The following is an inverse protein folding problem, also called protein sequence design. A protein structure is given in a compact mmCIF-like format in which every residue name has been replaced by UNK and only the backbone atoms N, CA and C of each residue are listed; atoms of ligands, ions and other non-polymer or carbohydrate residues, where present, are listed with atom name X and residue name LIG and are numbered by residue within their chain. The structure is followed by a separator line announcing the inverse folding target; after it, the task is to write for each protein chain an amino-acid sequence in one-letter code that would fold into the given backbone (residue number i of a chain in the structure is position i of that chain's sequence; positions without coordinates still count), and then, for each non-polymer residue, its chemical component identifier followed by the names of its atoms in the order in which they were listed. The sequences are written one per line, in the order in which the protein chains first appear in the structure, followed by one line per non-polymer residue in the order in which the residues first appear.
data_IF_948228021069
#
_entry.id   IF_948228021069
#
_cell.length_a   1.000
_cell.length_b   1.000
_cell.length_c   1.000
_cell.angle_alpha   90.00
_cell.angle_beta   90.00
_cell.angle_gamma   90.00
#
_symmetry.space_group_name_H-M   'P 1'
#
loop_
_entity.id
_entity.type
_entity.pdbx_description
1 polymer ?
#
# COMPACT_ATOMS: atom_id res chain seq x y z
N UNK A 1 -15.04 -11.04 -40.71
CA UNK A 1 -14.74 -11.78 -39.21
C UNK A 1 -14.37 -11.07 -38.65
N UNK A 2 -14.57 -11.71 -37.41
CA UNK A 2 -14.15 -11.56 -36.19
C UNK A 2 -13.26 -12.55 -35.59
N UNK A 3 -11.90 -12.73 -35.55
CA UNK A 3 -11.15 -13.55 -35.28
C UNK A 3 -11.45 -13.54 -33.99
N UNK A 4 -12.43 -14.16 -32.97
CA UNK A 4 -12.14 -13.90 -31.29
C UNK A 4 -11.17 -15.10 -30.61
N UNK A 5 -9.69 -14.18 -30.50
CA UNK A 5 -8.52 -15.14 -29.67
C UNK A 5 -8.95 -15.35 -28.31
N UNK A 6 -9.38 -16.77 -28.65
CA UNK A 6 -9.44 -17.32 -27.02
C UNK A 6 -8.55 -17.14 -26.77
N UNK A 7 -7.50 -17.23 -26.75
CA UNK A 7 -6.16 -17.03 -25.42
C UNK A 7 -6.14 -15.71 -25.29
N UNK A 8 -6.69 -14.61 -25.31
CA UNK A 8 -7.16 -13.81 -24.25
C UNK A 8 -7.89 -13.40 -23.04
N UNK A 9 -9.04 -14.38 -23.72
CA UNK A 9 -10.35 -14.86 -22.94
C UNK A 9 -9.58 -15.76 -21.94
N UNK A 10 -8.80 -16.92 -21.96
CA UNK A 10 -8.28 -17.13 -20.92
C UNK A 10 -7.13 -16.26 -20.10
N UNK A 11 -6.34 -15.38 -20.52
CA UNK A 11 -5.85 -14.64 -19.47
C UNK A 11 -6.85 -13.81 -18.84
N UNK A 12 -7.66 -12.97 -19.12
CA UNK A 12 -8.56 -12.55 -18.39
C UNK A 12 -9.32 -13.29 -17.05
N UNK A 13 -9.56 -14.61 -17.62
CA UNK A 13 -10.18 -15.90 -16.07
C UNK A 13 -8.39 -15.81 -15.47
N UNK A 14 -7.85 -16.05 -16.19
CA UNK A 14 -6.39 -16.28 -15.05
C UNK A 14 -6.39 -15.32 -14.65
N UNK A 15 -6.37 -13.96 -14.87
CA UNK A 15 -6.31 -12.62 -13.86
C UNK A 15 -7.60 -12.63 -12.77
N UNK A 16 -8.65 -12.94 -12.96
CA UNK A 16 -9.55 -12.96 -11.72
C UNK A 16 -9.31 -14.39 -10.90
N UNK A 17 -8.84 -15.29 -11.65
CA UNK A 17 -8.05 -15.95 -10.76
C UNK A 17 -7.07 -15.53 -9.55
N UNK A 18 -5.93 -14.85 -9.99
CA UNK A 18 -5.14 -14.54 -9.59
C UNK A 18 -5.91 -13.36 -8.51
N UNK A 19 -6.60 -12.82 -9.01
CA UNK A 19 -7.18 -11.81 -8.02
C UNK A 19 -8.01 -11.94 -6.75
N UNK A 20 -9.04 -13.25 -7.27
CA UNK A 20 -9.46 -13.87 -6.49
C UNK A 20 -8.32 -14.41 -5.28
N UNK A 21 -7.53 -15.42 -5.50
CA UNK A 21 -6.77 -15.98 -4.52
C UNK A 21 -5.40 -15.15 -3.73
N UNK A 22 -5.53 -13.72 -4.30
CA UNK A 22 -4.95 -12.14 -3.87
C UNK A 22 -5.96 -11.74 -2.76
N UNK A 23 -6.93 -11.89 -3.17
CA UNK A 23 -8.07 -11.35 -2.20
C UNK A 23 -8.07 -11.97 -0.75
N UNK A 24 -8.01 -13.38 -0.88
CA UNK A 24 -8.33 -15.04 0.19
C UNK A 24 -6.63 -14.74 0.87
N UNK A 25 -6.13 -13.73 1.04
CA UNK A 25 -4.41 -13.75 1.85
C UNK A 25 -5.50 -13.13 3.06
N UNK A 26 -4.21 -14.05 4.08
CA UNK A 26 -4.78 -12.95 5.93
C UNK A 26 -4.18 -11.96 5.56
N UNK A 27 -3.28 -11.17 5.07
CA UNK A 27 -2.47 -9.87 4.84
C UNK A 27 -3.86 -8.67 4.33
N UNK A 28 -4.64 -9.83 3.57
CA UNK A 28 -5.86 -8.64 3.16
C UNK A 28 -6.60 -8.73 3.98
N UNK A 29 -6.69 -9.50 4.31
CA UNK A 29 -7.86 -9.68 5.33
C UNK A 29 -7.51 -8.83 6.81
N UNK A 30 -6.42 -9.20 7.20
CA UNK A 30 -6.25 -7.73 7.92
C UNK A 30 -5.75 -6.48 8.41
N UNK A 31 -5.71 -5.80 6.53
CA UNK A 31 -5.84 -4.64 6.39
C UNK A 31 -7.20 -4.23 6.28
N UNK A 32 -7.84 -5.12 5.46
CA UNK A 32 -9.35 -4.54 5.29
C UNK A 32 -9.70 -4.49 7.19
N UNK A 33 -9.64 -5.02 8.19
CA UNK A 33 -10.31 -5.03 9.39
C UNK A 33 -9.14 -3.92 9.80
N UNK A 34 -8.08 -3.79 10.02
CA UNK A 34 -7.19 -2.44 10.53
C UNK A 34 -8.27 -1.47 9.74
N UNK A 35 -8.73 -0.89 9.02
CA UNK A 35 -8.99 0.37 7.72
C UNK A 35 -10.21 0.16 8.17
N UNK A 36 -11.03 -0.85 8.33
CA UNK A 36 -12.40 -0.79 9.04
C UNK A 36 -12.24 0.12 10.76
N UNK A 37 -11.24 -0.26 11.43
CA UNK A 37 -11.12 0.16 13.04
C UNK A 37 -11.13 1.60 12.63
N UNK A 38 -10.03 2.16 11.85
CA UNK A 38 -9.36 3.37 11.21
C UNK A 38 -10.43 4.21 10.64
N UNK A 39 -11.10 4.09 10.10
CA UNK A 39 -12.28 4.77 9.31
C UNK A 39 -13.81 5.12 10.48
N UNK A 40 -13.93 3.71 11.20
CA UNK A 40 -14.96 3.96 12.67
C UNK A 40 -14.34 5.06 13.67
N UNK A 41 -13.55 5.14 13.49
CA UNK A 41 -12.72 6.08 14.99
C UNK A 41 -12.82 7.80 14.77
N UNK A 42 -14.12 8.09 15.19
CA UNK A 42 -15.06 9.41 14.81
C UNK A 42 -13.96 10.48 15.04
N UNK A 43 -13.10 10.73 16.08
CA UNK A 43 -12.58 11.47 16.78
C UNK A 43 -10.87 11.63 15.77
N UNK A 44 -10.14 10.28 15.40
CA UNK A 44 -9.24 10.27 14.24
C UNK A 44 -9.72 10.84 13.17
N UNK A 45 -11.28 10.51 12.65
CA UNK A 45 -10.98 11.40 11.29
C UNK A 45 -11.54 12.70 11.59
N UNK A 46 -11.92 13.51 12.68
CA UNK A 46 -11.85 14.78 12.72
C UNK A 46 -10.69 15.28 12.86
N UNK A 47 -9.50 14.73 13.63
CA UNK A 47 -8.21 15.66 13.37
C UNK A 47 -7.91 15.25 11.90
N UNK A 48 -7.67 14.22 11.31
CA UNK A 48 -7.26 13.81 9.74
C UNK A 48 -7.93 15.01 8.96
N UNK A 49 -9.11 15.16 9.62
CA UNK A 49 -10.20 16.16 8.62
C UNK A 49 -9.69 17.43 9.13
N UNK A 50 -9.24 18.16 10.13
CA UNK A 50 -8.44 19.39 10.55
C UNK A 50 -7.48 19.37 9.96
N UNK A 51 -6.42 18.12 10.15
CA UNK A 51 -5.22 18.56 9.26
C UNK A 51 -5.44 18.55 7.81
N UNK A 52 -6.00 17.89 7.01
CA UNK A 52 -5.82 17.69 5.44
C UNK A 52 -6.52 19.13 5.24
N UNK A 53 -7.73 19.91 5.67
CA UNK A 53 -8.00 21.48 5.67
C UNK A 53 -6.69 22.12 5.66
N UNK A 54 -5.68 22.09 6.69
CA UNK A 54 -4.82 23.15 7.25
C UNK A 54 -3.90 22.82 6.64
N UNK A 55 -3.47 21.84 5.30
CA UNK A 55 -2.11 20.94 4.93
C UNK A 55 -1.10 22.23 4.23
N UNK A 56 -1.49 23.32 4.11
CA UNK A 56 -0.57 24.26 3.90
C UNK A 56 -0.16 24.98 4.97
N UNK A 57 -0.84 24.97 6.10
CA UNK A 57 -0.29 26.24 7.22
C UNK A 57 0.46 25.21 8.04
N UNK A 58 0.41 23.57 7.56
CA UNK A 58 1.68 23.04 9.25
C UNK A 58 2.84 23.22 9.46
N UNK A 59 3.04 23.91 8.46
CA UNK A 59 4.76 24.43 8.64
C UNK A 59 4.98 25.60 9.46
N UNK A 60 4.09 26.84 9.75
CA UNK A 60 3.43 28.14 9.69
C UNK A 60 2.75 28.04 11.58
N UNK A 61 2.18 26.83 11.87
CA UNK A 61 0.83 26.79 13.18
C UNK A 61 1.88 25.62 13.69
N UNK A 62 2.23 25.43 15.14
CA UNK A 62 2.85 24.56 15.61
C UNK A 62 1.76 23.58 16.20
N UNK A 63 0.60 24.23 16.35
CA UNK A 63 -0.46 23.37 17.05
C UNK A 63 -1.13 22.34 16.06
N UNK A 64 -0.70 22.66 14.55
CA UNK A 64 -1.08 21.80 13.88
C UNK A 64 0.06 20.45 13.41
N UNK A 65 1.21 20.85 13.54
CA UNK A 65 2.51 20.13 13.28
C UNK A 65 2.22 19.10 14.78
N UNK A 66 2.03 19.75 16.06
CA UNK A 66 1.67 18.69 17.17
C UNK A 66 0.60 17.64 16.39
N UNK A 67 -0.43 18.15 16.22
CA UNK A 67 -1.51 17.29 16.02
C UNK A 67 -1.15 16.36 14.78
N UNK A 68 -0.41 16.66 13.77
CA UNK A 68 0.30 15.85 12.83
C UNK A 68 1.15 14.65 13.60
N UNK A 69 1.71 15.01 14.44
CA UNK A 69 2.81 13.96 15.39
C UNK A 69 1.99 12.89 15.83
N UNK A 70 0.58 13.79 16.56
CA UNK A 70 -0.19 13.09 17.24
C UNK A 70 -1.34 11.85 16.58
N UNK A 71 -1.30 12.31 15.66
CA UNK A 71 -1.32 10.94 14.62
C UNK A 71 -0.84 10.05 14.20
N UNK A 72 0.04 10.58 14.21
CA UNK A 72 1.24 9.24 13.22
C UNK A 72 1.67 8.87 14.41
N UNK A 73 1.19 9.33 16.23
CA UNK A 73 1.52 8.24 17.17
C UNK A 73 0.29 7.64 17.81
N UNK A 74 -0.40 7.57 16.92
CA UNK A 74 -1.68 6.66 17.16
C UNK A 74 -1.63 5.30 16.83
N UNK A 75 -1.78 4.31 17.52
CA UNK A 75 -1.73 3.12 17.80
C UNK A 75 -2.45 2.66 16.36
N UNK A 76 -3.45 2.96 16.11
CA UNK A 76 -4.24 2.18 14.89
C UNK A 76 -3.95 2.76 13.11
N UNK A 77 -3.32 4.08 13.53
CA UNK A 77 -2.50 4.67 12.32
C UNK A 77 -1.36 3.68 12.08
N UNK A 78 -0.13 3.53 13.03
CA UNK A 78 0.94 2.76 12.90
C UNK A 78 0.53 1.40 12.61
N UNK A 79 -0.31 0.68 13.39
CA UNK A 79 -1.38 -0.68 12.64
C UNK A 79 -1.47 -0.69 11.15
N UNK A 80 -2.22 0.46 10.80
CA UNK A 80 -2.70 0.51 9.39
C UNK A 80 -1.63 0.51 8.37
N UNK A 81 -0.33 1.61 8.63
CA UNK A 81 0.49 1.58 8.30
C UNK A 81 1.51 0.29 7.75
N UNK A 82 1.37 -0.51 8.83
CA UNK A 82 2.26 -1.71 8.80
C UNK A 82 1.90 -2.50 7.75
N UNK A 83 0.20 -2.77 8.13
CA UNK A 83 -0.03 -3.76 6.71
C UNK A 83 -0.36 -3.22 5.47
N UNK A 84 -0.61 -2.24 5.54
CA UNK A 84 -0.52 -1.37 4.02
C UNK A 84 1.26 -1.77 3.73
N UNK A 85 1.98 -1.57 4.03
CA UNK A 85 3.38 -1.80 3.83
C UNK A 85 3.59 -3.45 3.67
N UNK A 86 3.07 -4.05 4.54
CA UNK A 86 2.91 -5.90 3.92
C UNK A 86 2.02 -6.24 2.84
N UNK A 87 0.71 -5.46 2.39
CA UNK A 87 0.51 -5.40 1.19
C UNK A 87 0.63 -4.81 -0.11
N UNK A 88 1.77 -3.72 0.75
CA UNK A 88 2.39 -3.44 -1.14
C UNK A 88 3.53 -4.34 -1.11
N UNK A 89 4.34 -4.90 -0.25
CA UNK A 89 5.60 -5.78 -0.34
C UNK A 89 4.86 -7.19 -1.17
N UNK A 90 3.52 -7.85 -1.11
CA UNK A 90 3.00 -8.90 -1.49
C UNK A 90 2.63 -8.70 -3.12
N UNK A 91 2.28 -7.31 -3.11
CA UNK A 91 1.52 -6.67 -4.73
C UNK A 91 2.87 -6.61 -5.28
N UNK A 92 4.14 -6.00 -4.83
CA UNK A 92 5.70 -6.04 -5.59
C UNK A 92 5.87 -7.22 -5.75
N UNK A 93 5.87 -8.36 -4.97
CA UNK A 93 6.32 -9.49 -5.42
C UNK A 93 5.77 -10.10 -6.37
N UNK A 94 4.31 -10.15 -6.34
CA UNK A 94 3.28 -10.57 -7.78
C UNK A 94 3.93 -10.25 -8.59
N UNK A 95 3.93 -8.80 -8.53
CA UNK A 95 4.11 -7.74 -9.98
C UNK A 95 5.54 -8.15 -10.90
N UNK A 96 6.40 -8.68 -9.80
CA UNK A 96 8.13 -9.13 -10.12
C UNK A 96 7.80 -10.60 -10.70
N UNK A 97 7.07 -11.37 -9.83
CA UNK A 97 6.73 -12.39 -10.88
C UNK A 97 6.11 -12.73 -12.12
N UNK A 98 5.17 -11.85 -12.27
CA UNK A 98 4.66 -11.93 -13.44
C UNK A 98 5.20 -11.16 -14.48
N UNK A 99 6.29 -10.51 -14.45
CA UNK A 99 7.15 -9.50 -14.93
C UNK A 99 8.52 -10.44 -15.78
N UNK A 100 8.98 -11.29 -14.48
CA UNK A 100 9.60 -12.07 -14.93
C UNK A 100 9.30 -13.40 -15.60
N UNK A 101 7.89 -13.71 -15.66
CA UNK A 101 7.27 -14.36 -16.28
C UNK A 101 7.10 -14.47 -17.67
N UNK A 102 7.06 -13.04 -18.50
CA UNK A 102 7.08 -12.58 -19.64
C UNK A 102 8.91 -12.13 -20.14
N UNK A 103 9.45 -11.52 -19.24
CA UNK A 103 10.97 -11.18 -19.79
C UNK A 103 11.84 -11.18 -18.18
N UNK A 104 12.91 -11.91 -17.95
CA UNK A 104 13.67 -11.50 -17.20
C UNK A 104 14.55 -9.94 -16.84
N UNK A 105 14.59 -9.26 -18.18
CA UNK A 105 14.69 -7.80 -18.37
C UNK A 105 14.05 -6.34 -18.29
N UNK A 106 12.76 -7.30 -17.68
CA UNK A 106 11.87 -5.94 -16.90
C UNK A 106 11.53 -5.56 -16.06
N UNK A 107 12.18 -4.68 -15.88
CA UNK A 107 12.93 -4.33 -14.50
C UNK A 107 11.35 -3.45 -13.36
N UNK A 108 11.03 -3.95 -12.30
CA UNK A 108 9.79 -3.33 -11.49
C UNK A 108 10.39 -2.28 -10.39
N UNK A 109 9.50 -1.30 -10.42
CA UNK A 109 10.23 0.09 -9.41
C UNK A 109 9.48 -0.29 -8.59
N UNK A 110 9.66 -0.62 -6.65
CA UNK A 110 9.07 -1.01 -5.93
C UNK A 110 8.64 0.40 -4.95
N UNK A 111 9.32 1.69 -5.26
CA UNK A 111 8.53 2.27 -4.34
C UNK A 111 8.42 2.63 -2.99
N UNK A 112 8.32 1.07 -2.09
CA UNK A 112 8.10 0.80 -1.12
C UNK A 112 8.92 1.64 0.20
N UNK A 113 7.86 2.06 0.98
CA UNK A 113 8.66 3.47 1.81
C UNK A 113 9.45 2.98 3.03
N UNK A 114 9.27 1.76 3.30
CA UNK A 114 10.12 1.49 4.53
C UNK A 114 11.13 0.45 4.07
N UNK A 115 11.32 0.51 2.68
CA UNK A 115 12.53 -0.89 2.30
C UNK A 115 13.74 0.00 2.08
N UNK A 116 13.99 1.08 2.44
CA UNK A 116 15.12 2.10 2.14
C UNK A 116 16.07 2.18 3.34
N UNK A 117 16.76 0.94 3.80
CA UNK A 117 17.57 1.14 4.74
C UNK A 117 18.59 0.15 5.16
N UNK A 118 19.27 0.12 3.63
CA UNK A 118 20.29 -1.37 3.86
C UNK A 118 20.99 -1.08 2.65
N UNK A 119 21.75 0.20 2.48
CA UNK A 119 23.25 0.24 1.83
C UNK A 119 23.86 1.29 2.16
N UNK A 120 24.44 1.47 3.40
CA UNK A 120 26.21 2.07 3.84
C UNK A 120 26.85 1.33 3.88
N UNK A 121 27.32 0.54 2.40
CA UNK A 121 28.61 0.38 2.29
C UNK A 121 29.56 1.10 2.93
N UNK A 122 30.28 0.84 3.83
CA UNK A 122 31.81 1.83 4.48
C UNK A 122 32.55 0.94 3.17
N UNK A 123 33.01 1.54 2.52
CA UNK A 123 34.71 1.74 1.89
C UNK A 123 35.64 2.05 3.18
N UNK A 124 36.27 0.99 3.55
CA UNK A 124 37.73 0.84 4.05
C UNK A 124 38.34 1.13 2.83
#
# INVERSE_FOLDING_TARGET
MLIINEQLFEIDDLIDEVVKNFLELPEVAAYRALKTTFEEDEDLQAKLQLLTENQEYIAFRPELAQLRKEILLNEKVYQLRIAENDLQELLSELTKDISSAISAHIFVDENLPLKGGSRHGRHH
#
